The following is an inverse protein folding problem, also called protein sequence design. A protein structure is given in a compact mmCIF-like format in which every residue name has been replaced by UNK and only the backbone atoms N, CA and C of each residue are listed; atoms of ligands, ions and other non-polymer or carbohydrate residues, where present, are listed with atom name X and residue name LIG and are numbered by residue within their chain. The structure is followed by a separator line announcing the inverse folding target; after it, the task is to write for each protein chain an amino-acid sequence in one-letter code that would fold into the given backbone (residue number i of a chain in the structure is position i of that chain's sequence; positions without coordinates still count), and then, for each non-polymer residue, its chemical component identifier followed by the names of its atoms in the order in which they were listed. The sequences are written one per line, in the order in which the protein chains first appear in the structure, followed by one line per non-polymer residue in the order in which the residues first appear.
data_IF_455123712966
#
_entry.id   IF_455123712966
#
_cell.length_a   1.000
_cell.length_b   1.000
_cell.length_c   1.000
_cell.angle_alpha   90.00
_cell.angle_beta   90.00
_cell.angle_gamma   90.00
#
_symmetry.space_group_name_H-M   'P 1'
#
loop_
_entity.id
_entity.type
_entity.pdbx_description
1 polymer ?
#
# COMPACT_ATOMS: atom_id res chain seq x y z
N UNK A 1 -6.75 -18.03 -1.93
CA UNK A 1 -5.37 -18.85 -1.77
C UNK A 1 -6.07 -20.45 -1.38
N UNK A 2 -6.43 -21.11 -2.27
CA UNK A 2 -6.90 -22.53 -2.30
C UNK A 2 -5.69 -23.91 -1.81
N UNK A 3 -4.42 -23.63 -2.33
CA UNK A 3 -3.94 -24.28 -1.99
C UNK A 3 -3.52 -24.82 -0.59
N UNK A 4 -3.26 -24.07 0.63
CA UNK A 4 -3.48 -24.48 1.67
C UNK A 4 -4.09 -23.84 2.65
N UNK A 5 -5.43 -24.27 3.46
CA UNK A 5 -5.98 -23.69 4.68
C UNK A 5 -5.67 -23.49 5.51
N UNK A 6 -4.17 -23.45 5.81
CA UNK A 6 -4.03 -23.59 7.37
C UNK A 6 -3.09 -22.42 7.09
N UNK A 7 -2.61 -21.36 5.89
CA UNK A 7 -1.92 -20.33 5.86
C UNK A 7 -3.11 -19.22 5.74
N UNK A 8 -2.27 -18.49 6.26
CA UNK A 8 -2.95 -17.09 7.02
C UNK A 8 -1.69 -16.27 6.48
N UNK A 9 -2.13 -14.89 5.44
CA UNK A 9 -1.75 -13.76 4.98
C UNK A 9 -1.13 -12.92 6.07
N UNK A 10 0.03 -12.95 5.98
CA UNK A 10 0.59 -12.07 7.11
C UNK A 10 0.26 -10.26 6.66
N UNK A 11 -0.45 -9.34 7.82
CA UNK A 11 -1.10 -8.53 7.80
C UNK A 11 -0.67 -7.35 6.63
N UNK A 12 0.29 -7.19 6.15
CA UNK A 12 1.05 -6.17 5.60
C UNK A 12 1.21 -6.85 4.77
N UNK A 13 1.08 -7.60 3.66
CA UNK A 13 0.75 -8.02 2.62
C UNK A 13 -1.21 -7.42 1.99
N UNK A 14 -1.75 -7.61 2.69
CA UNK A 14 -2.94 -7.49 2.74
C UNK A 14 -3.21 -5.98 2.90
N UNK A 15 -2.25 -5.30 4.19
CA UNK A 15 -2.67 -3.87 4.82
C UNK A 15 -2.11 -3.04 3.28
N UNK A 16 -1.37 -2.97 2.51
CA UNK A 16 -0.10 -2.36 1.73
C UNK A 16 -1.50 -3.07 0.06
N UNK A 17 -1.68 -4.14 0.15
CA UNK A 17 -2.92 -4.11 -1.24
C UNK A 17 -4.02 -3.39 -1.26
N UNK A 18 -4.58 -2.81 -0.20
CA UNK A 18 -5.77 -2.29 0.07
C UNK A 18 -5.72 -1.13 -0.86
N UNK A 19 -4.40 -0.63 -1.14
CA UNK A 19 -4.60 0.85 -1.55
C UNK A 19 -5.02 1.04 -3.24
N UNK A 20 -4.91 -0.35 -3.72
CA UNK A 20 -5.39 -0.70 -5.06
C UNK A 20 -6.19 -1.52 -5.20
N UNK A 21 -6.81 -2.48 -4.36
CA UNK A 21 -8.01 -2.91 -4.35
C UNK A 21 -9.16 -2.22 -3.46
N UNK A 22 -8.72 -1.17 -3.14
CA UNK A 22 -10.09 -0.63 -2.64
C UNK A 22 -10.25 0.06 -3.84
N UNK A 23 -9.70 0.59 -4.71
CA UNK A 23 -10.10 1.02 -5.79
C UNK A 23 -10.44 0.18 -6.77
N UNK A 24 -10.63 -1.18 -7.10
CA UNK A 24 -11.18 -2.32 -7.69
C UNK A 24 -10.07 -2.67 -8.43
N UNK A 25 -8.43 -3.06 -8.04
CA UNK A 25 -7.76 -3.59 -9.13
C UNK A 25 -8.04 -5.04 -9.17
N UNK A 26 -7.82 -5.32 -10.42
CA UNK A 26 -7.82 -7.00 -10.62
C UNK A 26 -7.34 -6.97 -11.66
N UNK A 27 -6.41 -8.26 -11.38
CA UNK A 27 -5.53 -8.59 -12.99
C UNK A 27 -6.00 -8.97 -14.32
N UNK A 28 -7.65 -9.65 -14.01
CA UNK A 28 -8.16 -9.74 -15.52
C UNK A 28 -9.17 -8.77 -15.75
N UNK A 29 -8.91 -7.10 -15.07
CA UNK A 29 -9.56 -6.11 -15.39
C UNK A 29 -10.49 -5.03 -14.59
N UNK A 30 -8.79 -4.41 -14.28
CA UNK A 30 -9.53 -3.29 -12.84
C UNK A 30 -10.31 -2.21 -13.59
N UNK A 31 -11.10 -2.15 -12.46
CA UNK A 31 -11.91 -1.00 -12.52
C UNK A 31 -11.71 0.41 -13.10
N UNK A 32 -12.44 1.46 -13.55
CA UNK A 32 -12.22 2.58 -14.11
C UNK A 32 -12.07 3.55 -12.77
N UNK A 33 -12.14 3.32 -11.60
CA UNK A 33 -11.26 4.19 -10.40
C UNK A 33 -9.97 3.48 -10.45
N UNK A 34 -9.60 2.56 -10.74
CA UNK A 34 -8.05 2.25 -10.78
C UNK A 34 -7.20 2.91 -12.00
N UNK A 35 -7.71 2.63 -12.96
CA UNK A 35 -7.11 3.22 -14.02
C UNK A 35 -7.14 5.02 -14.05
N UNK A 36 -7.97 5.73 -13.20
CA UNK A 36 -8.12 6.94 -12.88
C UNK A 36 -7.06 7.92 -12.02
N UNK A 37 -7.31 7.00 -10.57
CA UNK A 37 -6.61 6.98 -9.24
C UNK A 37 -5.30 6.67 -9.34
N UNK A 38 -4.69 5.57 -9.99
CA UNK A 38 -3.25 4.86 -9.48
C UNK A 38 -2.55 5.05 -10.80
N UNK A 39 -1.20 5.30 -10.56
CA UNK A 39 -0.60 5.36 -9.08
C UNK A 39 -1.18 6.90 -8.61
N UNK A 40 -0.81 6.63 -6.95
CA UNK A 40 -0.92 7.40 -6.19
C UNK A 40 0.19 8.66 -6.47
N UNK A 41 -0.30 9.58 -6.38
CA UNK A 41 0.01 10.87 -6.18
C UNK A 41 1.20 10.99 -4.96
N UNK A 42 0.73 10.95 -3.74
CA UNK A 42 1.19 10.54 -2.50
C UNK A 42 0.86 9.63 -1.37
N UNK A 43 1.70 8.90 -0.81
CA UNK A 43 1.21 8.44 0.13
C UNK A 43 1.49 9.24 2.07
N UNK A 44 0.47 9.37 2.33
CA UNK A 44 0.78 10.16 3.29
C UNK A 44 0.64 9.06 4.71
N UNK A 45 1.71 9.16 5.58
CA UNK A 45 2.20 7.64 6.21
C UNK A 45 2.85 8.53 7.53
N UNK A 46 2.54 7.65 8.68
CA UNK A 46 3.64 8.19 10.19
C UNK A 46 4.62 7.47 9.92
N UNK A 47 5.76 7.91 10.47
CA UNK A 47 7.34 7.57 10.78
C UNK A 47 7.74 5.94 10.78
N UNK A 48 6.98 5.59 11.44
CA UNK A 48 7.24 4.46 11.84
C UNK A 48 6.53 3.28 10.62
N UNK A 49 6.16 3.67 9.76
CA UNK A 49 5.64 2.42 8.96
C UNK A 49 5.84 2.76 7.54
N UNK A 50 7.34 3.87 7.54
CA UNK A 50 7.99 4.52 6.39
C UNK A 50 8.82 2.70 5.68
N UNK A 51 9.33 2.34 6.64
CA UNK A 51 9.94 1.31 5.92
C UNK A 51 9.14 0.11 4.80
N UNK A 52 7.79 0.09 5.01
CA UNK A 52 6.63 -0.68 4.89
C UNK A 52 6.54 -0.18 3.25
N UNK A 53 6.14 1.44 3.55
CA UNK A 53 5.75 1.97 2.21
C UNK A 53 6.97 2.35 0.87
N UNK A 54 8.59 2.19 1.44
CA UNK A 54 9.62 2.66 0.84
C UNK A 54 10.06 1.34 0.40
N UNK A 55 10.11 0.19 1.22
CA UNK A 55 11.01 -0.47 0.35
C UNK A 55 9.56 -2.28 0.08
N UNK A 56 8.86 -2.50 1.22
CA UNK A 56 8.01 -3.46 0.89
C UNK A 56 7.33 -3.42 -0.39
N UNK A 57 6.63 -2.24 0.08
CA UNK A 57 5.29 -1.84 -1.29
C UNK A 57 5.75 -1.65 -2.30
N UNK A 58 6.73 -0.78 -2.97
CA UNK A 58 7.76 -0.61 -3.82
C UNK A 58 8.00 -1.94 -4.58
N UNK A 59 8.42 -3.02 -3.50
CA UNK A 59 8.85 -4.28 -4.34
C UNK A 59 7.96 -5.16 -5.00
N UNK A 60 6.77 -5.30 -4.06
CA UNK A 60 5.32 -5.89 -4.15
C UNK A 60 4.83 -5.16 -5.36
N UNK A 61 4.67 -3.94 -5.89
CA UNK A 61 4.04 -3.33 -7.15
C UNK A 61 5.10 -3.83 -8.12
N UNK A 62 6.15 -3.89 -7.84
CA UNK A 62 7.45 -4.01 -9.18
C UNK A 62 7.26 -5.91 -9.32
N UNK A 63 6.64 -6.86 -8.66
CA UNK A 63 6.76 -7.97 -8.84
C UNK A 63 5.05 -8.03 -9.62
N UNK A 64 4.33 -7.06 -9.22
CA UNK A 64 2.89 -7.15 -10.17
C UNK A 64 2.90 -6.53 -11.50
N UNK A 65 4.25 -5.81 -11.66
CA UNK A 65 4.03 -5.24 -13.00
C UNK A 65 3.57 -3.74 -12.96
N UNK A 66 3.22 -3.54 -12.17
CA UNK A 66 2.20 -2.17 -11.52
C UNK A 66 3.22 -0.76 -11.24
N UNK A 67 2.78 0.49 -11.48
CA UNK A 67 3.21 1.74 -11.48
C UNK A 67 3.44 1.93 -10.08
N UNK A 68 4.95 2.59 -9.48
CA UNK A 68 5.15 2.85 -8.36
C UNK A 68 4.12 4.20 -7.92
N UNK A 69 4.36 4.71 -6.82
CA UNK A 69 3.46 5.80 -5.97
C UNK A 69 4.38 6.82 -6.90
N UNK A 70 3.96 8.02 -6.95
CA UNK A 70 4.92 9.03 -7.12
C UNK A 70 5.41 9.81 -6.38
N UNK A 71 5.44 9.59 -4.94
CA UNK A 71 5.35 10.32 -3.86
C UNK A 71 5.13 9.52 -2.20
N UNK A 72 6.22 9.27 -1.40
CA UNK A 72 6.26 8.52 0.05
C UNK A 72 6.36 10.02 0.59
N UNK A 73 5.35 10.47 1.57
CA UNK A 73 5.23 11.94 2.67
C UNK A 73 5.18 10.76 4.06
N UNK A 74 6.64 10.65 4.74
CA UNK A 74 6.60 10.51 5.92
C UNK A 74 6.28 11.60 6.86
N UNK A 75 5.26 11.45 8.12
CA UNK A 75 4.80 12.97 8.89
C UNK A 75 5.65 12.39 10.66
N UNK A 76 6.25 13.00 10.85
CA UNK A 76 6.05 13.03 12.59
C UNK A 76 4.85 12.57 13.79
N UNK A 77 5.34 12.34 14.64
CA UNK A 77 4.31 12.47 15.56
C UNK A 77 3.62 13.50 15.87
N UNK A 78 2.31 13.60 15.76
CA UNK A 78 1.36 14.58 16.56
C UNK A 78 1.69 14.81 17.84
N UNK A 79 2.59 15.54 18.63
CA UNK A 79 2.56 16.21 19.86
C UNK A 79 1.73 16.90 20.40
N UNK A 80 0.93 16.78 21.06
CA UNK A 80 -0.50 17.40 22.11
C UNK A 80 0.53 17.45 23.63
N UNK A 81 0.81 19.03 24.12
CA UNK A 81 1.52 19.72 25.22
C UNK A 81 3.15 19.28 25.49
N UNK A 82 3.28 18.64 26.89
CA UNK A 82 4.50 18.58 26.90
C UNK A 82 4.53 16.65 26.70
N UNK A 83 4.07 15.83 26.27
CA UNK A 83 3.87 14.70 25.94
C UNK A 83 3.86 13.88 24.56
N UNK A 84 3.82 12.98 23.90
CA UNK A 84 3.94 12.58 22.49
C UNK A 84 2.59 12.22 22.34
#
# INVERSE_FOLDING_TARGET
MTFDPNHVIYVWIDALSNYITALGYDPDGSSDMYKKYWPADVHIIGKDIVRFHTIYWPIMLMALGEPLPKQVYGHPWLLFGEDK
#
